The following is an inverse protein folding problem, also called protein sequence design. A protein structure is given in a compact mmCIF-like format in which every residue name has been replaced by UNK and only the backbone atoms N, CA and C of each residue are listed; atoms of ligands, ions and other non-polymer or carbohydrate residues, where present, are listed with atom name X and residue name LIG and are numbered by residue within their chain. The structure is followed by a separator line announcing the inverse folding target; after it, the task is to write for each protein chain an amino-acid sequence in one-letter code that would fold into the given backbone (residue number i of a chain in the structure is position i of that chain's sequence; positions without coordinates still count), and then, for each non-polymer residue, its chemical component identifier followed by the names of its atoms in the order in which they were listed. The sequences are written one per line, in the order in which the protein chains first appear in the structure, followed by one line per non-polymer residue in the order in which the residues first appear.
data_IF_914696439716
#
_entry.id   IF_914696439716
#
_cell.length_a   1.000
_cell.length_b   1.000
_cell.length_c   1.000
_cell.angle_alpha   90.00
_cell.angle_beta   90.00
_cell.angle_gamma   90.00
#
_symmetry.space_group_name_H-M   'P 1'
#
loop_
_entity.id
_entity.type
_entity.pdbx_description
1 polymer ?
#
# COMPACT_ATOMS: atom_id res chain seq x y z
N UNK A 1 -14.51 14.68 -3.29
CA UNK A 1 -13.27 14.77 -4.25
C UNK A 1 -11.83 14.28 -3.39
N UNK A 2 -11.55 13.05 -3.90
CA UNK A 2 -10.02 12.86 -3.17
C UNK A 2 -9.67 12.34 -3.80
N UNK A 3 -7.57 13.04 -4.27
CA UNK A 3 -6.70 12.65 -5.43
C UNK A 3 -6.25 11.36 -4.72
N UNK A 4 -6.02 10.33 -5.96
CA UNK A 4 -5.42 8.77 -5.17
C UNK A 4 -4.17 8.44 -6.39
N UNK A 5 -3.34 7.60 -6.01
CA UNK A 5 -1.66 7.35 -6.39
C UNK A 5 -1.86 6.00 -6.42
N UNK A 6 -1.43 4.96 -7.56
CA UNK A 6 -0.96 4.14 -7.83
C UNK A 6 0.26 3.66 -6.48
N UNK A 7 0.30 2.88 -5.56
CA UNK A 7 1.25 2.62 -4.68
C UNK A 7 2.21 2.15 -5.72
N UNK A 8 2.24 1.49 -6.68
CA UNK A 8 3.00 0.80 -7.91
C UNK A 8 3.80 2.25 -8.34
N UNK A 9 3.60 3.33 -8.31
CA UNK A 9 4.07 4.39 -8.16
C UNK A 9 5.70 4.43 -8.17
N UNK A 10 5.73 4.36 -6.62
CA UNK A 10 7.12 4.50 -6.05
C UNK A 10 7.75 2.81 -6.19
N UNK A 11 8.99 2.66 -6.24
CA UNK A 11 9.45 1.25 -6.37
C UNK A 11 11.07 1.38 -5.04
N UNK A 12 9.77 0.99 -4.03
CA UNK A 12 10.68 0.89 -2.76
C UNK A 12 10.60 -0.50 -1.99
N UNK A 13 11.75 -0.71 -1.40
CA UNK A 13 12.06 -2.02 -0.61
C UNK A 13 10.86 -2.20 0.47
N UNK A 14 10.26 -1.63 1.29
CA UNK A 14 9.24 -1.74 1.91
C UNK A 14 8.38 -1.13 2.16
N UNK A 15 7.07 -1.58 2.68
CA UNK A 15 5.75 -0.89 2.66
C UNK A 15 5.96 0.07 3.93
N UNK A 16 6.58 0.43 4.66
CA UNK A 16 6.74 1.55 5.35
C UNK A 16 7.98 2.76 4.30
N UNK A 17 8.82 2.62 3.44
CA UNK A 17 9.40 3.45 3.03
C UNK A 17 8.39 3.62 1.74
N UNK A 18 7.15 2.53 1.22
CA UNK A 18 6.62 3.05 -0.08
C UNK A 18 5.17 3.90 0.62
N UNK A 19 4.79 4.18 1.70
CA UNK A 19 3.88 5.18 2.59
C UNK A 19 4.25 6.37 2.88
N UNK A 20 5.46 6.31 3.03
CA UNK A 20 6.70 7.42 3.46
C UNK A 20 6.29 8.05 2.21
N UNK A 21 6.41 7.43 1.36
CA UNK A 21 7.09 8.49 -0.52
C UNK A 21 5.78 8.81 -0.58
N UNK A 22 4.30 8.26 -0.30
CA UNK A 22 3.28 8.58 -0.71
C UNK A 22 2.42 10.02 0.13
N UNK A 23 3.47 9.51 1.50
CA UNK A 23 2.47 10.43 2.38
C UNK A 23 3.72 11.80 1.63
N UNK A 24 4.54 12.07 1.60
CA UNK A 24 5.48 13.02 1.31
C UNK A 24 5.07 14.19 -0.05
N UNK A 25 4.35 13.24 -0.67
CA UNK A 25 3.65 14.30 -1.83
C UNK A 25 2.50 14.94 -1.47
N UNK A 26 1.97 14.85 -0.09
CA UNK A 26 0.80 14.76 0.66
C UNK A 26 -0.56 14.22 -0.06
N UNK A 27 -0.49 13.23 -0.20
CA UNK A 27 -1.71 12.52 -0.74
C UNK A 27 -1.57 11.24 -0.07
N UNK A 28 -2.93 11.12 0.33
CA UNK A 28 -3.45 10.44 1.69
C UNK A 28 -4.04 8.89 1.21
N UNK A 29 -3.96 9.37 -0.22
CA UNK A 29 -5.21 8.03 -0.96
C UNK A 29 -4.42 6.99 -2.43
N UNK A 30 -4.20 5.65 -1.53
CA UNK A 30 -3.63 5.08 -2.63
C UNK A 30 -4.50 3.83 -3.10
N UNK A 31 -3.89 3.31 -4.03
CA UNK A 31 -4.48 2.14 -4.80
C UNK A 31 -3.40 1.11 -4.69
N UNK A 32 -3.73 0.05 -4.04
CA UNK A 32 -2.47 -0.98 -3.64
C UNK A 32 -3.02 -1.94 -4.37
N UNK A 33 -1.28 -2.58 -4.58
CA UNK A 33 -1.44 -4.06 -5.12
C UNK A 33 -0.65 -4.99 -3.88
N UNK A 34 -0.77 -5.98 -3.65
CA UNK A 34 -0.14 -7.55 -2.78
C UNK A 34 1.31 -7.44 -3.37
N UNK A 35 1.74 -7.06 -4.65
CA UNK A 35 3.27 -6.95 -5.39
C UNK A 35 3.89 -5.73 -4.22
N UNK A 36 3.44 -4.63 -3.97
CA UNK A 36 3.85 -3.92 -3.24
C UNK A 36 4.96 -4.64 -1.74
N UNK A 37 3.80 -5.60 -1.53
CA UNK A 37 4.58 -6.29 -0.15
C UNK A 37 5.07 -7.77 -0.82
N UNK A 38 5.80 -7.39 -1.62
CA UNK A 38 6.32 -8.83 -2.35
C UNK A 38 5.08 -10.47 -2.28
N UNK A 39 4.24 -10.02 -2.78
CA UNK A 39 3.20 -11.46 -2.88
C UNK A 39 2.71 -11.03 -4.14
N UNK A 40 2.53 -12.29 -4.75
CA UNK A 40 1.98 -12.37 -5.64
C UNK A 40 0.81 -11.33 -5.97
N UNK A 41 -0.07 -11.11 -7.24
CA UNK A 41 -0.71 -10.20 -7.48
C UNK A 41 -2.03 -10.82 -6.94
N UNK A 42 -2.10 -11.78 -6.37
CA UNK A 42 -3.58 -12.68 -6.36
C UNK A 42 -2.46 -13.93 -5.45
N UNK A 43 -2.52 -14.00 -4.45
CA UNK A 43 -2.44 -14.89 -3.50
C UNK A 43 -3.31 -15.62 -3.06
N UNK A 44 -2.97 -16.92 -3.25
CA UNK A 44 -3.99 -17.91 -2.49
C UNK A 44 -4.37 -17.51 -0.87
N UNK A 45 -3.00 -16.67 -0.52
CA UNK A 45 -3.29 -16.84 1.32
C UNK A 45 -2.34 -15.57 1.37
N UNK A 46 -3.20 -14.61 2.31
CA UNK A 46 -2.06 -13.36 3.05
C UNK A 46 -2.30 -14.05 4.04
N UNK A 47 -0.58 -13.98 4.73
CA UNK A 47 0.10 -14.08 5.97
C UNK A 47 -0.89 -13.19 6.92
N UNK A 48 -1.33 -13.34 7.82
CA UNK A 48 -2.49 -12.52 8.88
C UNK A 48 -1.02 -11.72 9.25
N UNK A 49 0.48 -11.60 9.86
CA UNK A 49 1.30 -11.23 10.35
C UNK A 49 1.36 -9.70 8.94
N UNK A 50 1.33 -9.80 7.95
CA UNK A 50 1.90 -9.05 6.87
C UNK A 50 0.75 -7.98 6.63
N UNK A 51 -0.83 -8.98 6.59
CA UNK A 51 -1.88 -7.93 6.47
C UNK A 51 -2.15 -7.22 8.12
N UNK A 52 -1.71 -7.45 9.32
CA UNK A 52 -1.58 -6.78 10.45
C UNK A 52 -0.78 -5.78 10.12
N UNK A 53 0.50 -5.77 9.56
CA UNK A 53 1.50 -4.78 9.29
C UNK A 53 1.35 -3.80 8.47
N UNK A 54 0.51 -3.94 7.29
CA UNK A 54 -0.10 -3.21 6.36
C UNK A 54 -0.96 -2.47 7.22
N UNK A 55 -1.95 -3.17 7.55
CA UNK A 55 -3.20 -2.24 8.73
C UNK A 55 -2.46 -1.12 9.56
N UNK A 56 -1.70 -2.07 10.52
CA UNK A 56 -0.72 -0.62 11.13
C UNK A 56 -0.16 0.12 10.51
N UNK A 57 0.65 -0.03 9.49
CA UNK A 57 1.19 1.09 9.19
C UNK A 57 0.46 2.35 8.24
N UNK A 58 -0.57 2.00 7.59
CA UNK A 58 -1.65 2.59 7.07
C UNK A 58 -2.17 3.47 8.03
N UNK A 59 -2.52 3.16 8.76
CA UNK A 59 -3.20 3.79 9.89
C UNK A 59 -1.91 5.08 10.49
N UNK A 60 -0.78 4.83 10.91
CA UNK A 60 -0.10 5.55 11.37
C UNK A 60 0.34 6.62 10.22
N UNK A 61 0.21 6.61 8.78
CA UNK A 61 0.68 7.56 7.36
C UNK A 61 -0.82 8.29 7.41
N UNK A 62 -1.56 7.64 7.82
CA UNK A 62 -3.31 8.36 7.51
C UNK A 62 -3.35 8.25 5.85
N UNK A 63 -2.64 7.39 5.63
CA UNK A 63 -3.08 7.24 3.78
C UNK A 63 -3.76 5.90 4.04
N UNK A 64 -5.00 6.25 3.04
CA UNK A 64 -6.22 4.98 3.02
C UNK A 64 -5.72 4.52 1.57
N UNK A 65 -5.77 2.85 1.69
CA UNK A 65 -5.60 1.65 0.73
C UNK A 65 -7.33 2.08 0.54
N UNK A 66 -7.67 2.23 -0.71
CA UNK A 66 -8.83 2.24 -1.27
C UNK A 66 -9.48 1.43 -2.06
N UNK A 67 -8.49 0.67 -2.89
CA UNK A 67 -8.87 -0.47 -3.84
C UNK A 67 -7.38 -1.42 -3.70
N UNK A 68 -7.67 -2.49 -4.50
CA UNK A 68 -6.76 -3.77 -4.78
C UNK A 68 -7.00 -3.70 -6.32
N UNK A 69 -5.60 -4.15 -6.71
CA UNK A 69 -5.89 -3.76 -7.81
C UNK A 69 -4.83 -5.66 -8.42
N UNK A 70 -5.40 -6.16 -9.54
CA UNK A 70 -4.90 -7.60 -10.20
C UNK A 70 -3.78 -7.94 -11.31
N UNK A 71 -3.23 -6.48 -11.46
CA UNK A 71 -3.26 -6.86 -12.62
C UNK A 71 -1.15 -6.21 -12.51
#
# INVERSE_FOLDING_TARGET
MKIGIFAKTFSRPTIEDLLEAIAGYEIYSAQFNLSCVGLETLPTNVPEVLARRVIRRKRWMRVSLCSLTLW
#
